data_IF_185158291265
#
_entry.id   IF_185158291265
#
_cell.length_a   1.000
_cell.length_b   1.000
_cell.length_c   1.000
_cell.angle_alpha   90.00
_cell.angle_beta   90.00
_cell.angle_gamma   90.00
#
_symmetry.space_group_name_H-M   'P 1'
#
loop_
_entity.id
_entity.type
_entity.pdbx_description
1 polymer ?
#
# COMPACT_ATOMS: atom_id res chain seq x y z
N UNK A 1 9.13 20.59 -32.82
CA UNK A 1 8.80 19.70 -32.23
C UNK A 1 9.44 20.30 -30.83
N UNK A 2 8.69 20.14 -29.94
CA UNK A 2 8.85 20.04 -28.35
C UNK A 2 9.77 19.04 -27.91
N UNK A 3 10.92 20.04 -26.82
CA UNK A 3 12.22 19.62 -26.24
C UNK A 3 11.61 19.08 -24.99
N UNK A 4 12.31 17.97 -24.60
CA UNK A 4 11.95 17.13 -23.27
C UNK A 4 13.10 17.94 -21.95
N UNK A 5 14.05 17.92 -22.39
CA UNK A 5 15.34 18.65 -21.47
C UNK A 5 15.55 19.80 -21.84
N UNK A 6 16.11 21.02 -21.44
CA UNK A 6 17.01 22.27 -21.38
C UNK A 6 18.31 21.78 -21.98
N UNK A 7 18.69 22.45 -22.73
CA UNK A 7 19.55 22.68 -23.57
C UNK A 7 20.97 23.07 -22.58
N UNK A 8 22.17 22.14 -22.25
CA UNK A 8 22.71 22.47 -21.21
C UNK A 8 24.06 23.80 -21.36
N UNK A 9 24.21 24.65 -20.50
CA UNK A 9 25.22 25.72 -20.93
C UNK A 9 25.97 25.66 -22.36
N UNK A 10 27.25 24.34 -21.35
CA UNK A 10 28.15 24.74 -22.08
C UNK A 10 27.86 24.19 -23.89
N UNK A 11 26.52 24.29 -24.20
CA UNK A 11 25.99 23.56 -25.70
C UNK A 11 25.13 24.85 -26.14
N UNK A 12 25.08 25.87 -25.68
CA UNK A 12 24.46 26.99 -25.96
C UNK A 12 25.05 27.90 -27.00
N UNK A 13 26.69 27.35 -27.57
CA UNK A 13 27.38 28.42 -28.59
C UNK A 13 26.50 28.52 -30.07
N UNK A 14 26.01 27.49 -30.72
CA UNK A 14 25.01 27.62 -31.58
C UNK A 14 23.31 27.26 -31.15
N UNK A 15 22.14 27.42 -31.98
CA UNK A 15 21.35 27.00 -31.20
C UNK A 15 20.76 25.96 -33.13
N UNK A 16 20.19 25.07 -32.10
CA UNK A 16 19.67 23.64 -33.68
C UNK A 16 18.51 23.98 -33.16
N UNK A 17 17.46 24.18 -34.23
CA UNK A 17 16.30 24.21 -34.80
C UNK A 17 16.18 22.90 -35.84
N UNK A 18 15.08 22.33 -35.13
CA UNK A 18 14.56 20.93 -35.98
C UNK A 18 12.86 21.44 -36.61
N UNK A 19 12.90 21.58 -38.22
CA UNK A 19 11.60 22.03 -38.91
C UNK A 19 10.60 20.76 -38.66
N UNK A 20 8.99 21.17 -39.04
CA UNK A 20 8.16 19.91 -38.89
C UNK A 20 8.25 18.55 -39.96
N UNK A 21 9.40 18.66 -41.01
CA UNK A 21 9.46 17.79 -41.45
C UNK A 21 10.96 16.97 -40.89
N UNK A 22 11.56 17.94 -39.58
CA UNK A 22 12.39 16.67 -39.19
C UNK A 22 13.89 17.37 -39.57
N UNK A 23 13.62 18.51 -40.33
CA UNK A 23 15.33 18.86 -41.17
C UNK A 23 15.80 19.60 -40.14
N UNK A 24 17.35 19.24 -39.90
CA UNK A 24 17.79 19.93 -38.67
C UNK A 24 18.87 21.47 -39.46
N UNK A 25 18.34 22.30 -38.67
CA UNK A 25 19.16 23.74 -38.62
C UNK A 25 19.97 24.10 -37.71
N UNK A 26 20.79 24.41 -38.19
CA UNK A 26 22.04 25.17 -37.16
C UNK A 26 22.39 26.47 -37.61
N UNK A 27 21.80 27.03 -36.37
CA UNK A 27 22.23 28.41 -36.42
C UNK A 27 23.74 28.52 -35.69
N UNK A 28 24.28 29.74 -36.50
CA UNK A 28 25.88 29.73 -35.33
C UNK A 28 26.16 31.84 -35.44
N UNK A 29 26.43 31.82 -34.99
CA UNK A 29 26.42 33.11 -34.38
C UNK A 29 27.43 34.08 -35.32
N UNK A 30 27.27 34.63 -35.81
CA UNK A 30 28.06 35.56 -37.45
C UNK A 30 27.52 35.22 -38.65
N UNK A 31 26.79 34.17 -38.91
CA UNK A 31 26.34 33.74 -39.87
C UNK A 31 25.08 34.04 -40.18
N UNK A 32 24.79 34.93 -41.47
CA UNK A 32 23.46 35.35 -41.96
C UNK A 32 22.86 36.50 -40.73
N UNK A 33 24.13 37.66 -40.17
CA UNK A 33 23.39 38.51 -39.53
C UNK A 33 23.10 38.43 -37.95
N UNK A 34 23.22 36.89 -37.82
CA UNK A 34 22.55 36.25 -36.38
C UNK A 34 23.67 36.40 -35.61
N UNK A 35 23.10 37.44 -33.96
CA UNK A 35 24.42 37.53 -32.75
C UNK A 35 24.18 36.74 -31.93
N UNK A 36 24.79 36.90 -31.02
CA UNK A 36 24.90 36.24 -29.68
C UNK A 36 23.93 36.04 -28.91
N UNK A 37 23.24 37.56 -28.66
CA UNK A 37 21.79 37.25 -28.02
C UNK A 37 20.58 36.76 -28.94
N UNK A 38 20.76 36.52 -30.08
CA UNK A 38 19.61 36.12 -30.71
C UNK A 38 19.91 34.53 -30.91
N UNK A 39 21.16 33.81 -30.19
CA UNK A 39 21.06 32.27 -29.97
C UNK A 39 20.74 31.96 -28.24
N UNK A 40 21.14 33.31 -27.18
CA UNK A 40 20.75 33.38 -25.96
C UNK A 40 19.15 33.00 -25.65
N UNK A 41 18.30 34.14 -26.69
CA UNK A 41 16.53 34.39 -26.74
C UNK A 41 15.88 33.09 -27.04
N UNK A 42 16.68 32.82 -28.18
CA UNK A 42 15.99 31.03 -28.38
C UNK A 42 16.28 30.20 -27.72
N UNK A 43 17.48 30.18 -26.81
CA UNK A 43 17.72 29.16 -25.48
C UNK A 43 16.87 29.29 -24.63
N UNK A 44 16.39 30.53 -24.24
CA UNK A 44 15.62 31.16 -23.11
C UNK A 44 14.28 30.69 -23.70
N UNK A 45 13.63 31.04 -24.66
CA UNK A 45 12.26 30.21 -25.27
C UNK A 45 12.04 29.13 -24.59
N UNK A 46 13.41 28.31 -25.77
CA UNK A 46 12.99 26.47 -25.12
C UNK A 46 12.94 26.17 -24.19
N UNK A 47 13.68 27.14 -22.79
CA UNK A 47 13.89 26.28 -21.43
C UNK A 47 12.25 26.93 -21.06
N UNK A 48 11.37 28.42 -20.74
CA UNK A 48 10.57 28.25 -20.55
C UNK A 48 9.31 26.99 -21.22
N UNK A 49 9.46 27.21 -22.57
CA UNK A 49 8.19 26.25 -23.04
C UNK A 49 8.20 24.48 -22.04
N UNK A 50 10.27 24.29 -22.11
CA UNK A 50 10.02 22.89 -21.28
C UNK A 50 9.52 23.35 -19.32
N UNK A 51 9.86 24.33 -18.90
CA UNK A 51 9.23 24.50 -17.74
C UNK A 51 7.80 24.55 -17.39
N UNK A 52 7.05 25.09 -18.39
CA UNK A 52 5.71 25.30 -18.30
C UNK A 52 4.90 23.49 -19.33
N UNK A 53 5.72 23.17 -19.53
CA UNK A 53 4.93 21.73 -19.86
C UNK A 53 5.74 20.80 -18.55
N UNK A 54 6.86 21.08 -17.95
CA UNK A 54 6.74 20.19 -16.48
C UNK A 54 5.70 20.72 -15.37
N UNK A 55 5.39 21.99 -15.11
CA UNK A 55 4.37 22.23 -14.40
C UNK A 55 2.91 21.78 -14.77
N UNK A 56 2.91 21.67 -16.00
CA UNK A 56 1.20 21.02 -16.18
C UNK A 56 1.59 19.67 -15.93
N UNK A 57 2.84 19.06 -16.30
CA UNK A 57 2.65 17.45 -16.39
C UNK A 57 2.30 17.24 -14.85
N UNK A 58 2.88 17.75 -13.63
CA UNK A 58 2.94 17.83 -12.52
C UNK A 58 1.78 17.89 -11.59
N UNK A 59 0.80 19.44 -12.34
CA UNK A 59 -0.02 19.74 -12.28
C UNK A 59 -1.49 18.77 -12.33
N UNK A 60 -1.37 18.11 -13.83
CA UNK A 60 -2.19 16.78 -14.16
C UNK A 60 -2.44 15.72 -13.28
N UNK A 61 -0.86 15.18 -12.78
CA UNK A 61 -0.63 13.82 -12.15
C UNK A 61 -1.50 13.91 -10.47
N UNK A 62 -1.21 15.10 -10.54
CA UNK A 62 -1.89 15.46 -8.89
C UNK A 62 -3.22 15.50 -8.53
N UNK A 63 -4.34 15.30 -9.86
CA UNK A 63 -5.45 15.43 -10.10
C UNK A 63 -6.46 14.50 -9.82
N UNK A 64 -5.72 13.12 -10.96
CA UNK A 64 -6.16 12.66 -11.68
C UNK A 64 -6.98 11.49 -10.16
N UNK A 65 -5.22 11.38 -9.44
CA UNK A 65 -5.63 9.99 -8.49
C UNK A 65 -6.73 10.55 -7.55
N UNK A 66 -7.49 11.79 -7.54
CA UNK A 66 -7.38 12.22 -6.20
C UNK A 66 -9.39 12.37 -6.25
N UNK A 67 -9.64 11.52 -7.54
CA UNK A 67 -11.36 11.25 -7.78
C UNK A 67 -11.52 10.21 -7.74
N UNK A 68 -12.26 9.41 -7.32
CA UNK A 68 -12.71 8.15 -7.67
C UNK A 68 -14.08 8.05 -9.09
N UNK A 69 -13.48 7.69 -9.74
CA UNK A 69 -14.20 7.52 -10.90
C UNK A 69 -15.74 7.01 -11.18
N UNK A 70 -16.68 6.94 -9.71
CA UNK A 70 -17.75 6.09 -9.66
C UNK A 70 -18.69 6.96 -9.95
N UNK A 71 -19.70 6.31 -10.74
CA UNK A 71 -21.27 7.21 -10.99
C UNK A 71 -22.28 6.96 -10.11
N UNK A 72 -22.55 7.42 -8.65
CA UNK A 72 -23.46 7.22 -7.86
C UNK A 72 -23.28 8.57 -7.50
N UNK A 73 -24.64 9.30 -7.91
CA UNK A 73 -25.50 10.61 -7.42
C UNK A 73 -25.23 10.78 -6.20
N UNK A 74 -24.73 10.39 -5.50
CA UNK A 74 -24.18 11.14 -3.84
C UNK A 74 -22.58 11.09 -3.98
N UNK A 75 -22.88 13.10 -3.87
CA UNK A 75 -21.87 13.90 -3.84
C UNK A 75 -21.43 14.27 -2.38
N UNK A 76 -20.59 13.11 -1.88
CA UNK A 76 -20.01 13.14 -0.75
C UNK A 76 -18.77 12.85 -1.09
N UNK A 77 -17.89 14.16 -0.31
CA UNK A 77 -16.12 14.30 -0.60
C UNK A 77 -15.85 13.35 -1.37
N UNK A 78 -15.63 13.63 -2.74
CA UNK A 78 -14.75 12.17 -3.31
C UNK A 78 -13.12 12.18 -3.63
N UNK A 79 -12.71 13.66 -2.27
CA UNK A 79 -11.36 13.34 -2.40
C UNK A 79 -10.86 12.61 -0.80
N UNK A 80 -10.21 11.59 -1.30
CA UNK A 80 -9.48 10.66 -0.02
C UNK A 80 -8.96 11.62 0.68
N UNK A 81 -8.49 12.41 0.65
CA UNK A 81 -7.85 13.45 2.01
C UNK A 81 -8.31 13.75 2.48
N UNK A 82 -9.40 14.16 2.11
CA UNK A 82 -10.68 14.83 3.29
C UNK A 82 -11.38 14.34 3.91
N UNK A 83 -11.84 12.61 3.31
CA UNK A 83 -12.66 11.62 4.02
C UNK A 83 -12.35 11.98 5.42
N UNK A 84 -13.35 12.27 6.45
CA UNK A 84 -13.57 11.62 7.66
C UNK A 84 -14.43 10.90 7.89
N UNK A 85 -13.66 9.32 8.28
CA UNK A 85 -14.57 8.03 8.31
C UNK A 85 -14.34 8.43 10.01
N UNK A 86 -13.78 9.32 10.51
CA UNK A 86 -13.89 8.52 12.04
C UNK A 86 -14.58 8.76 13.31
N UNK A 87 -15.95 8.97 12.39
CA UNK A 87 -16.86 9.19 13.27
C UNK A 87 -18.27 8.61 12.46
N UNK A 88 -17.87 7.87 11.48
CA UNK A 88 -18.69 7.14 10.37
C UNK A 88 -20.07 6.20 11.42
N UNK A 89 -20.82 6.58 11.74
CA UNK A 89 -22.06 5.65 12.70
C UNK A 89 -22.18 4.49 12.49
N UNK A 90 -22.07 4.24 11.05
CA UNK A 90 -22.77 2.45 10.17
C UNK A 90 -21.56 2.00 10.76
N UNK A 91 -19.75 2.24 10.46
CA UNK A 91 -18.29 1.91 11.02
C UNK A 91 -18.74 1.65 12.68
N UNK A 92 -19.03 2.30 13.42
CA UNK A 92 -19.19 2.38 14.85
C UNK A 92 -20.28 1.15 15.32
N UNK A 93 -21.28 1.07 14.79
CA UNK A 93 -22.12 0.21 15.15
C UNK A 93 -21.72 -1.27 14.60
N UNK A 94 -21.48 -1.40 13.47
CA UNK A 94 -20.58 -2.84 13.18
C UNK A 94 -19.51 -2.90 13.79
N UNK A 95 -18.44 -2.26 14.11
CA UNK A 95 -17.12 -2.89 15.51
C UNK A 95 -18.11 -3.27 16.57
N UNK A 96 -18.81 -2.43 17.26
CA UNK A 96 -19.21 -2.64 18.01
C UNK A 96 -20.32 -4.34 18.09
N UNK A 97 -20.65 -4.66 16.91
CA UNK A 97 -21.71 -5.57 16.85
C UNK A 97 -20.11 -6.62 16.67
N UNK A 98 -19.55 -6.57 15.99
CA UNK A 98 -17.75 -7.73 16.09
C UNK A 98 -17.34 -7.47 18.02
N UNK A 99 -17.51 -6.64 18.22
CA UNK A 99 -16.71 -6.78 19.81
C UNK A 99 -17.54 -7.59 20.83
N UNK A 100 -19.18 -7.54 20.29
CA UNK A 100 -19.92 -8.36 20.95
C UNK A 100 -20.01 -9.87 20.69
N UNK A 101 -20.31 -10.33 19.81
CA UNK A 101 -19.72 -11.64 19.17
C UNK A 101 -18.42 -11.78 19.34
N UNK A 102 -17.33 -11.08 19.79
CA UNK A 102 -16.31 -11.85 19.91
C UNK A 102 -16.11 -11.58 21.60
N UNK A 103 -16.69 -11.28 22.44
CA UNK A 103 -16.86 -11.45 23.54
C UNK A 103 -17.34 -12.81 24.00
N UNK A 104 -18.51 -13.04 23.35
CA UNK A 104 -19.64 -14.38 23.08
C UNK A 104 -18.75 -15.55 22.73
N UNK A 105 -17.78 -15.39 22.12
CA UNK A 105 -16.80 -16.63 21.19
C UNK A 105 -15.58 -16.64 22.60
N UNK A 106 -15.03 -15.42 22.77
CA UNK A 106 -13.86 -15.60 24.39
C UNK A 106 -15.13 -16.43 25.55
N UNK A 107 -15.84 -16.07 25.82
CA UNK A 107 -16.86 -16.99 26.89
C UNK A 107 -17.72 -18.12 26.84
N UNK A 108 -17.44 -18.81 25.41
CA UNK A 108 -17.60 -19.11 24.90
C UNK A 108 -16.31 -20.53 25.14
N UNK A 109 -15.13 -19.97 24.84
CA UNK A 109 -13.78 -20.68 24.96
C UNK A 109 -13.28 -20.74 26.28
N UNK A 110 -13.71 -19.61 27.39
CA UNK A 110 -13.36 -19.43 29.07
C UNK A 110 -14.30 -20.77 29.35
N UNK A 111 -15.44 -20.85 29.32
CA UNK A 111 -16.38 -22.58 29.49
C UNK A 111 -15.67 -23.39 29.19
N UNK A 112 -15.27 -23.40 28.05
CA UNK A 112 -15.12 -25.06 27.53
C UNK A 112 -13.16 -25.52 27.86
N UNK A 113 -12.44 -23.96 28.29
CA UNK A 113 -11.07 -24.53 29.25
C UNK A 113 -11.52 -24.58 30.37
N UNK A 114 -12.40 -24.40 30.91
CA UNK A 114 -12.95 -24.31 32.44
C UNK A 114 -13.08 -26.36 32.69
N UNK A 115 -13.82 -26.76 31.54
CA UNK A 115 -14.27 -28.45 31.49
C UNK A 115 -12.82 -29.52 31.22
N UNK A 116 -12.32 -28.34 31.02
CA UNK A 116 -10.84 -29.47 30.56
C UNK A 116 -9.87 -29.86 31.79
N UNK A 117 -9.53 -31.16 31.78
CA UNK A 117 -8.75 -31.75 33.44
C UNK A 117 -7.73 -30.95 32.93
N UNK A 118 -6.44 -30.83 33.99
CA UNK A 118 -5.48 -29.65 34.55
C UNK A 118 -4.38 -30.13 33.46
N UNK A 119 -4.26 -31.81 33.37
CA UNK A 119 -3.43 -32.68 32.34
C UNK A 119 -3.54 -31.97 30.98
N UNK A 120 -4.69 -31.58 30.70
CA UNK A 120 -5.25 -31.45 29.57
C UNK A 120 -4.86 -29.60 28.94
N UNK A 121 -5.04 -29.10 30.13
CA UNK A 121 -4.74 -27.31 30.12
C UNK A 121 -3.16 -27.16 30.18
N UNK A 122 -2.90 -28.21 30.82
CA UNK A 122 -0.92 -28.33 30.40
C UNK A 122 0.02 -28.39 28.84
N UNK A 123 -0.86 -29.53 28.32
CA UNK A 123 -0.40 -29.80 27.17
C UNK A 123 -0.99 -28.79 25.99
N UNK A 124 -2.29 -28.19 26.61
CA UNK A 124 -2.71 -27.24 25.48
C UNK A 124 -1.40 -25.95 25.89
N UNK A 125 -0.89 -25.71 26.63
CA UNK A 125 -0.30 -24.36 27.21
C UNK A 125 1.27 -24.65 26.18
N UNK A 126 1.68 -25.70 26.46
CA UNK A 126 2.69 -26.64 25.67
C UNK A 126 2.51 -26.25 23.89
N UNK A 127 1.72 -26.40 24.11
CA UNK A 127 1.32 -26.95 22.07
C UNK A 127 1.11 -25.61 21.31
N UNK A 128 0.26 -24.65 22.23
CA UNK A 128 -0.71 -23.95 21.56
C UNK A 128 -0.01 -22.41 21.95
N UNK A 129 0.64 -22.29 23.68
CA UNK A 129 1.19 -20.98 24.11
C UNK A 129 2.77 -21.00 23.34
N UNK A 130 3.62 -22.00 23.82
CA UNK A 130 4.54 -22.46 23.95
C UNK A 130 5.55 -22.98 22.89
N UNK A 131 4.50 -23.19 21.53
CA UNK A 131 4.88 -23.65 20.57
C UNK A 131 5.83 -25.11 20.41
N UNK A 132 5.56 -25.78 21.63
CA UNK A 132 6.62 -26.51 21.30
C UNK A 132 6.50 -27.99 20.63
N UNK A 133 6.97 -28.68 20.05
CA UNK A 133 6.87 -29.49 19.41
C UNK A 133 6.14 -30.77 20.12
N UNK A 134 5.37 -31.71 19.35
CA UNK A 134 4.78 -32.51 20.39
C UNK A 134 6.01 -33.76 20.43
N UNK A 135 7.37 -33.62 19.51
CA UNK A 135 7.99 -34.80 19.74
C UNK A 135 8.71 -34.37 20.81
N UNK A 136 9.00 -33.14 21.25
CA UNK A 136 9.76 -32.57 22.54
C UNK A 136 8.71 -33.04 23.87
N UNK A 137 7.87 -32.62 23.92
CA UNK A 137 6.88 -33.09 24.56
C UNK A 137 6.63 -34.15 25.06
N UNK A 138 6.99 -35.29 23.93
CA UNK A 138 6.67 -37.16 24.09
C UNK A 138 8.09 -37.31 25.40
N UNK A 139 9.51 -36.83 24.28
CA UNK A 139 10.61 -36.53 25.36
C UNK A 139 10.66 -36.26 27.02
N UNK A 140 10.10 -35.06 26.97
CA UNK A 140 9.94 -34.41 28.44
C UNK A 140 8.98 -35.45 29.48
N UNK A 141 7.67 -36.21 28.74
CA UNK A 141 6.75 -36.62 29.41
C UNK A 141 7.44 -38.16 29.97
N UNK A 142 8.37 -38.61 28.90
CA UNK A 142 8.05 -39.84 28.47
C UNK A 142 7.34 -40.98 28.29
N UNK A 143 6.41 -40.27 27.16
CA UNK A 143 6.09 -40.93 26.19
C UNK A 143 6.14 -40.95 24.66
N UNK A 144 5.17 -41.61 24.20
CA UNK A 144 5.58 -42.17 22.53
C UNK A 144 4.61 -40.99 21.93
N UNK A 145 5.58 -40.19 20.69
CA UNK A 145 4.69 -38.95 20.01
C UNK A 145 2.88 -39.31 19.44
N UNK A 146 2.86 -40.66 19.29
CA UNK A 146 1.40 -40.85 19.24
C UNK A 146 0.70 -41.07 20.45
N UNK A 147 0.91 -40.79 21.40
CA UNK A 147 0.08 -40.98 22.69
C UNK A 147 -0.27 -39.20 22.91
N UNK A 148 0.75 -38.32 23.13
CA UNK A 148 0.53 -37.18 22.79
C UNK A 148 -0.59 -36.68 21.15
N UNK A 149 -0.03 -37.14 20.51
CA UNK A 149 -1.13 -36.71 19.37
C UNK A 149 -2.67 -37.88 19.50
N UNK A 150 -2.85 -38.38 20.30
CA UNK A 150 -3.74 -39.54 20.90
C UNK A 150 -4.51 -38.13 21.65
N UNK A 151 -3.96 -37.86 23.28
CA UNK A 151 -4.17 -36.72 24.10
C UNK A 151 -4.98 -35.45 23.15
N UNK A 152 -4.15 -35.46 21.72
CA UNK A 152 -4.79 -33.75 21.31
C UNK A 152 -5.68 -34.14 20.79
N UNK A 153 -5.85 -35.13 20.35
CA UNK A 153 -7.28 -35.33 19.46
C UNK A 153 -8.50 -35.37 20.65
N UNK A 154 -8.40 -35.95 21.71
CA UNK A 154 -9.37 -35.87 22.57
C UNK A 154 -9.70 -34.48 23.23
N UNK A 155 -8.91 -33.98 23.43
CA UNK A 155 -8.67 -32.52 23.81
C UNK A 155 -9.49 -31.87 23.00
N UNK A 156 -9.51 -31.80 21.23
CA UNK A 156 -10.23 -31.26 20.75
C UNK A 156 -11.76 -31.55 20.27
N UNK A 157 -11.83 -33.30 20.00
CA UNK A 157 -13.18 -33.65 20.36
C UNK A 157 -13.98 -32.96 21.91
N UNK A 158 -13.29 -33.04 23.51
CA UNK A 158 -13.88 -31.94 23.89
C UNK A 158 -14.40 -30.63 23.98
N UNK A 159 -13.37 -29.76 23.18
CA UNK A 159 -13.34 -28.81 23.16
C UNK A 159 -14.50 -28.08 22.02
N UNK A 160 -14.43 -29.40 20.67
CA UNK A 160 -15.64 -29.54 20.01
C UNK A 160 -17.37 -29.49 20.57
N UNK A 161 -17.04 -30.57 21.97
CA UNK A 161 -18.44 -30.57 21.96
C UNK A 161 -18.97 -29.28 23.31
N UNK A 162 -18.16 -28.35 23.39
CA UNK A 162 -18.71 -27.00 23.87
C UNK A 162 -18.85 -25.86 23.20
N UNK A 163 -18.07 -26.36 22.37
CA UNK A 163 -18.19 -24.90 21.31
C UNK A 163 -18.80 -25.19 20.04
N UNK A 164 -19.12 -26.00 19.88
CA UNK A 164 -20.71 -26.54 18.79
C UNK A 164 -21.73 -26.05 19.30
#
# INVERSE_FOLDING_TARGET
MKRAYKTSQKKRTNYIYYTAEGTKIVITPGENGVTEADIELLHIMDDDEVDEQRRYDYRVKTHLDAYYDGEEEAANDRNKYLADDTANPEQLIIQAGYEADYQDMLDKLTKAMESLLPQQKELFKKVYLEKRSNTDIAAEEGVTEAAIRGRLKKLHERLRKILS
#
